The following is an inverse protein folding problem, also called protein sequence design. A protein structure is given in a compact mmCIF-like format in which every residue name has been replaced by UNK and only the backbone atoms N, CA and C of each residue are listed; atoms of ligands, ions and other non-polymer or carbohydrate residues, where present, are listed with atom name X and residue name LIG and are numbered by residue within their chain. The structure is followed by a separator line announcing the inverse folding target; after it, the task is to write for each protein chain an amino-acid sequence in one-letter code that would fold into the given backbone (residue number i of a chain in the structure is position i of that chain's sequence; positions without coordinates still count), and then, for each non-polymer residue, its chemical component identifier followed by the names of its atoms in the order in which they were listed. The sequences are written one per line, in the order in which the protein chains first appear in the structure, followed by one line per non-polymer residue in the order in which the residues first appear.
data_IF_699651147995
#
_entry.id   IF_699651147995
#
_cell.length_a   1.000
_cell.length_b   1.000
_cell.length_c   1.000
_cell.angle_alpha   90.00
_cell.angle_beta   90.00
_cell.angle_gamma   90.00
#
_symmetry.space_group_name_H-M   'P 1'
#
loop_
_entity.id
_entity.type
_entity.pdbx_description
1 polymer ?
#
# COMPACT_ATOMS: atom_id res chain seq x y z
N UNK A 1 11.19 -20.54 -7.33
CA UNK A 1 10.13 -20.22 -6.14
C UNK A 1 9.80 -18.53 -5.88
N UNK A 2 10.78 -17.84 -5.53
CA UNK A 2 10.10 -16.19 -5.24
C UNK A 2 9.85 -16.25 -6.39
N UNK A 3 9.53 -16.68 -7.83
CA UNK A 3 8.85 -16.18 -8.96
C UNK A 3 6.99 -16.32 -8.71
N UNK A 4 6.80 -17.51 -7.90
CA UNK A 4 5.82 -17.88 -7.38
C UNK A 4 4.58 -17.69 -6.31
N UNK A 5 5.62 -16.90 -5.29
CA UNK A 5 5.61 -16.32 -3.68
C UNK A 5 4.64 -14.85 -4.05
N UNK A 6 5.66 -14.05 -4.65
CA UNK A 6 5.20 -12.64 -4.67
C UNK A 6 3.76 -13.00 -5.83
N UNK A 7 3.87 -13.60 -6.69
CA UNK A 7 2.46 -13.53 -7.37
C UNK A 7 1.08 -13.83 -6.63
N UNK A 8 1.56 -15.31 -5.59
CA UNK A 8 0.15 -15.26 -4.86
C UNK A 8 0.14 -14.04 -3.62
N UNK A 9 0.62 -13.75 -3.09
CA UNK A 9 0.35 -12.55 -2.07
C UNK A 9 -0.27 -11.48 -2.95
N UNK A 10 0.47 -11.05 -3.96
CA UNK A 10 -0.10 -10.18 -4.95
C UNK A 10 -1.50 -10.30 -5.25
N UNK A 11 -1.76 -11.48 -5.26
CA UNK A 11 -3.20 -11.85 -5.97
C UNK A 11 -3.97 -11.96 -4.82
N UNK A 12 -3.50 -12.61 -3.11
CA UNK A 12 -4.02 -12.27 -1.96
C UNK A 12 -4.81 -10.49 -1.77
N UNK A 13 -3.81 -10.05 -1.94
CA UNK A 13 -4.23 -8.49 -2.03
C UNK A 13 -5.37 -8.10 -2.92
N UNK A 14 -4.99 -8.65 -3.94
CA UNK A 14 -6.01 -7.68 -5.32
C UNK A 14 -7.87 -8.73 -4.68
N UNK A 15 -7.60 -9.42 -4.16
CA UNK A 15 -8.98 -10.24 -4.37
C UNK A 15 -9.70 -9.80 -2.91
N UNK A 16 -8.87 -9.17 -1.93
CA UNK A 16 -9.36 -9.20 -0.87
C UNK A 16 -9.48 -7.58 -0.99
N UNK A 17 -10.25 -6.99 -1.55
CA UNK A 17 -10.16 -5.56 -1.66
C UNK A 17 -11.81 -5.36 -1.97
N UNK A 18 -12.13 -4.81 -0.61
CA UNK A 18 -13.76 -4.70 -0.42
C UNK A 18 -14.33 -3.49 -0.81
N UNK A 19 -13.48 -2.39 -1.25
CA UNK A 19 -13.72 -1.07 -1.35
C UNK A 19 -13.84 -0.84 -2.87
N UNK A 20 -13.94 -1.59 -3.63
CA UNK A 20 -13.57 -1.36 -5.29
C UNK A 20 -12.67 -0.65 -5.65
N UNK A 21 -11.62 -0.49 -5.15
CA UNK A 21 -10.41 -0.63 -5.68
C UNK A 21 -10.20 -0.95 -7.13
N UNK A 22 -9.61 -0.64 -8.52
CA UNK A 22 -9.09 -1.00 -9.28
C UNK A 22 -7.64 -1.37 -9.72
N UNK A 23 -7.23 -2.43 -10.04
CA UNK A 23 -5.62 -2.86 -10.24
C UNK A 23 -5.67 -1.83 -11.65
N UNK A 24 -4.46 -0.81 -11.83
CA UNK A 24 -4.06 -0.27 -12.71
C UNK A 24 -2.92 -1.15 -13.28
N UNK A 25 -2.01 -1.43 -12.46
CA UNK A 25 -0.44 -1.73 -13.27
C UNK A 25 -0.14 -2.77 -11.91
N UNK A 26 0.92 -4.03 -12.61
CA UNK A 26 1.63 -4.63 -11.44
C UNK A 26 2.84 -4.09 -12.08
N UNK A 27 3.79 -3.91 -10.92
CA UNK A 27 5.46 -3.41 -11.22
C UNK A 27 6.39 -4.45 -10.52
N UNK A 28 6.78 -5.70 -10.96
CA UNK A 28 7.55 -6.62 -10.05
C UNK A 28 6.36 -7.27 -8.46
N UNK A 29 7.02 -6.69 -7.32
CA UNK A 29 6.49 -6.83 -5.93
C UNK A 29 5.43 -5.93 -5.68
N UNK A 30 5.08 -4.68 -6.13
CA UNK A 30 4.39 -4.08 -6.25
C UNK A 30 2.54 -3.68 -7.11
N UNK A 31 1.52 -3.63 -6.39
CA UNK A 31 0.43 -3.21 -7.20
C UNK A 31 -0.28 -2.10 -7.02
N UNK A 32 -0.40 -1.38 -8.46
CA UNK A 32 -1.23 -0.01 -8.23
C UNK A 32 -2.48 -0.15 -8.31
N UNK A 33 -2.99 0.41 -7.26
CA UNK A 33 -4.55 0.17 -7.34
C UNK A 33 -5.13 2.49 -7.42
N UNK A 34 -6.31 1.97 -8.05
CA UNK A 34 -6.74 3.48 -8.32
C UNK A 34 -8.34 3.33 -8.10
N UNK A 35 -8.96 4.48 -7.52
CA UNK A 35 -10.35 4.76 -7.47
C UNK A 35 -10.99 5.93 -7.73
N UNK A 36 -11.58 6.22 -9.07
CA UNK A 36 -12.00 7.97 -9.00
C UNK A 36 -13.89 7.43 -8.72
N UNK A 37 -14.20 9.25 -8.22
CA UNK A 37 -15.07 8.99 -7.94
C UNK A 37 -15.75 9.38 -6.10
N UNK A 38 -16.49 8.94 -6.25
CA UNK A 38 -16.99 8.83 -4.88
C UNK A 38 -15.72 8.43 -3.83
N UNK A 39 -15.04 9.06 -2.85
CA UNK A 39 -14.11 8.13 -1.71
C UNK A 39 -14.59 7.64 -0.60
N UNK A 40 -14.44 6.37 -0.35
CA UNK A 40 -14.82 5.31 0.28
C UNK A 40 -14.87 6.47 1.83
N UNK A 41 -15.50 6.31 2.82
CA UNK A 41 -15.73 6.49 4.40
C UNK A 41 -13.78 6.43 4.75
N UNK A 42 -13.25 7.19 5.80
CA UNK A 42 -11.82 7.00 6.12
C UNK A 42 -11.76 5.82 6.75
N UNK A 43 -12.70 5.30 7.59
CA UNK A 43 -12.61 4.18 8.13
C UNK A 43 -12.63 3.13 7.46
N UNK A 44 -13.56 2.77 6.25
CA UNK A 44 -13.39 2.12 5.34
C UNK A 44 -11.90 1.79 4.36
N UNK A 45 -11.41 2.88 4.17
CA UNK A 45 -10.13 2.83 3.91
C UNK A 45 -9.58 2.35 4.61
N UNK A 46 -9.45 2.75 6.20
CA UNK A 46 -8.09 2.26 6.91
C UNK A 46 -8.82 0.91 7.50
N UNK A 47 -9.86 0.18 7.34
CA UNK A 47 -10.47 -0.98 7.31
C UNK A 47 -9.29 -1.86 6.09
N UNK A 48 -9.49 -1.27 4.84
CA UNK A 48 -9.15 -2.24 4.04
C UNK A 48 -7.57 -2.49 3.70
N UNK A 49 -7.22 -1.35 4.72
CA UNK A 49 -5.52 -1.46 4.55
C UNK A 49 -5.00 -2.68 6.17
N UNK A 50 -6.31 -2.50 6.89
CA UNK A 50 -5.89 -3.39 7.92
C UNK A 50 -6.12 -4.97 7.14
N UNK A 51 -7.44 -5.18 6.48
CA UNK A 51 -7.58 -6.14 5.67
C UNK A 51 -5.83 -6.85 4.35
N UNK A 52 -5.61 -5.78 3.87
CA UNK A 52 -4.65 -6.13 3.03
C UNK A 52 -3.30 -6.56 4.14
N UNK A 53 -3.03 -6.12 4.84
CA UNK A 53 -1.76 -6.20 5.75
C UNK A 53 -2.29 -7.73 6.23
N UNK A 54 -3.35 -8.05 7.08
CA UNK A 54 -3.41 -9.38 7.48
C UNK A 54 -3.90 -10.37 6.79
N UNK A 55 -4.29 -10.17 5.43
CA UNK A 55 -4.53 -11.40 4.90
C UNK A 55 -2.77 -11.84 3.82
N UNK A 56 -2.48 -10.62 3.55
CA UNK A 56 -0.78 -10.60 2.84
C UNK A 56 0.03 -11.74 3.95
N UNK A 57 -0.28 -11.35 5.46
CA UNK A 57 0.69 -12.24 6.53
C UNK A 57 -0.17 -13.64 6.73
N UNK A 58 -1.25 -13.56 6.35
CA UNK A 58 -2.18 -15.23 6.58
C UNK A 58 -1.49 -15.79 5.31
N UNK A 59 -1.42 -15.19 4.16
CA UNK A 59 -1.17 -16.28 3.15
C UNK A 59 0.51 -16.41 3.08
N UNK A 60 1.17 -15.35 3.56
CA UNK A 60 2.88 -15.33 3.49
C UNK A 60 3.31 -16.86 4.78
N UNK A 61 2.08 -16.73 6.04
CA UNK A 61 2.53 -18.02 6.62
C UNK A 61 2.26 -19.56 6.23
N UNK A 62 0.60 -19.28 5.05
CA UNK A 62 0.24 -20.21 4.84
C UNK A 62 1.38 -20.46 3.72
N UNK A 63 1.94 -19.98 2.94
CA UNK A 63 2.97 -20.09 2.08
C UNK A 63 4.49 -20.55 2.46
N UNK A 64 5.13 -20.14 3.74
CA UNK A 64 5.87 -20.75 4.27
C UNK A 64 5.70 -22.23 5.26
N UNK A 65 4.92 -22.43 5.70
CA UNK A 65 4.17 -24.08 5.98
C UNK A 65 4.20 -24.78 4.76
N UNK A 66 3.71 -25.00 3.23
CA UNK A 66 3.62 -25.39 2.48
C UNK A 66 4.88 -25.79 1.95
N UNK A 67 5.76 -24.92 1.76
CA UNK A 67 7.01 -24.80 1.67
C UNK A 67 8.50 -25.62 2.27
N UNK A 68 8.04 -25.51 3.53
CA UNK A 68 8.63 -25.83 4.62
C UNK A 68 9.98 -27.01 4.75
N UNK A 69 9.20 -28.46 3.89
CA UNK A 69 9.82 -29.69 3.87
C UNK A 69 10.72 -29.54 2.18
N UNK A 70 10.37 -28.59 1.70
CA UNK A 70 11.28 -28.64 0.85
C UNK A 70 12.39 -27.82 0.91
N UNK A 71 13.83 -28.52 0.38
CA UNK A 71 15.05 -27.58 0.38
C UNK A 71 14.97 -26.26 0.01
N UNK A 72 14.19 -25.80 -0.68
CA UNK A 72 13.88 -24.14 -1.03
C UNK A 72 13.31 -23.80 -0.39
N UNK A 73 12.82 -24.62 1.00
CA UNK A 73 12.28 -23.41 2.37
C UNK A 73 12.87 -22.22 2.70
N UNK A 74 14.21 -22.39 2.39
CA UNK A 74 15.21 -20.89 2.41
C UNK A 74 15.45 -20.31 1.64
N UNK A 75 14.29 -20.20 0.47
CA UNK A 75 14.64 -19.23 -0.89
C UNK A 75 12.86 -18.24 -0.50
N UNK A 76 12.16 -18.17 0.69
CA UNK A 76 11.42 -17.26 0.98
C UNK A 76 12.18 -16.23 1.87
N UNK A 77 13.03 -15.18 1.37
CA UNK A 77 13.15 -14.32 2.16
C UNK A 77 12.18 -14.08 3.47
N UNK A 78 13.93 -14.43 4.92
CA UNK A 78 13.19 -14.13 5.89
C UNK A 78 12.88 -12.63 5.81
N UNK A 79 12.93 -11.59 5.49
CA UNK A 79 12.40 -10.05 5.35
C UNK A 79 11.47 -9.74 4.25
N UNK A 80 10.44 -10.66 3.63
CA UNK A 80 9.45 -10.36 3.61
C UNK A 80 8.13 -9.03 4.35
N UNK A 81 8.08 -8.68 3.93
CA UNK A 81 6.69 -7.36 4.31
C UNK A 81 6.22 -6.60 3.46
N UNK A 82 5.42 -5.96 4.51
CA UNK A 82 4.03 -5.01 3.72
C UNK A 82 4.37 -3.44 3.78
N UNK A 83 4.38 -2.51 2.87
CA UNK A 83 3.99 -1.43 3.20
C UNK A 83 3.17 -0.77 2.07
N UNK A 84 2.23 0.23 2.70
CA UNK A 84 1.23 0.53 2.24
C UNK A 84 1.01 1.91 2.05
N UNK A 85 0.82 2.92 0.84
CA UNK A 85 1.37 4.11 0.67
C UNK A 85 -0.63 4.67 0.06
N UNK A 86 -0.94 5.41 0.52
CA UNK A 86 -2.69 5.88 0.19
C UNK A 86 -1.94 7.31 0.00
N UNK A 87 -2.18 7.43 -1.82
CA UNK A 87 -2.38 9.23 -1.73
C UNK A 87 -3.94 9.57 -2.43
N UNK A 88 -3.90 10.72 -2.21
CA UNK A 88 -5.35 11.65 -2.83
C UNK A 88 -4.83 12.63 -3.99
N UNK A 89 -5.08 12.83 -4.89
CA UNK A 89 -4.67 13.46 -6.18
C UNK A 89 -5.90 14.03 -6.73
N UNK A 90 -6.13 14.99 -7.09
CA UNK A 90 -6.98 15.97 -8.72
C UNK A 90 -6.56 15.38 -9.83
N UNK A 91 -5.21 15.61 -10.27
CA UNK A 91 -4.07 15.48 -11.64
C UNK A 91 -4.19 14.14 -11.85
N UNK A 92 -5.45 13.33 -12.44
CA UNK A 92 -5.21 11.75 -12.96
C UNK A 92 -6.65 11.71 -13.52
N UNK A 93 -5.39 11.77 -14.75
CA UNK A 93 -6.22 11.34 -16.65
C UNK A 93 -6.27 9.57 -16.52
N UNK A 94 -7.21 9.16 -17.18
CA UNK A 94 -7.44 8.13 -17.71
C UNK A 94 -7.84 7.91 -19.15
N UNK A 95 -6.59 7.55 -19.67
CA UNK A 95 -6.34 7.79 -20.74
C UNK A 95 -6.46 6.17 -21.54
N UNK A 96 -7.16 6.11 -23.05
CA UNK A 96 -7.09 4.63 -23.68
C UNK A 96 -5.83 4.65 -24.90
N UNK A 97 -4.41 3.67 -24.31
CA UNK A 97 -3.29 3.18 -24.67
C UNK A 97 -3.64 1.79 -25.46
N UNK A 98 -4.06 2.05 -26.87
CA UNK A 98 -4.11 1.09 -27.29
C UNK A 98 -5.12 0.25 -26.70
N UNK A 99 -5.29 -0.88 -26.07
CA UNK A 99 -6.50 -1.89 -25.72
C UNK A 99 -6.75 -2.10 -24.47
N UNK A 100 -5.94 -0.97 -23.34
CA UNK A 100 -5.76 -0.67 -21.96
C UNK A 100 -5.60 0.95 -22.05
N UNK A 101 -6.49 0.97 -20.55
CA UNK A 101 -6.53 2.16 -19.82
C UNK A 101 -5.53 2.40 -19.15
N UNK A 102 -4.86 3.32 -19.36
CA UNK A 102 -3.59 4.19 -18.60
C UNK A 102 -3.60 5.07 -17.45
N UNK A 103 -2.93 5.32 -16.57
CA UNK A 103 -3.14 6.59 -15.70
C UNK A 103 -2.17 7.36 -15.97
N UNK A 104 -2.39 8.95 -15.98
CA UNK A 104 -1.29 9.81 -16.38
C UNK A 104 -1.65 11.11 -15.49
N UNK A 105 -0.44 12.03 -14.86
CA UNK A 105 -0.85 12.77 -14.10
C UNK A 105 0.45 12.76 -13.16
N UNK A 106 0.64 14.34 -12.90
CA UNK A 106 1.67 14.54 -11.61
C UNK A 106 1.34 13.83 -10.26
N UNK A 107 0.18 13.26 -9.65
CA UNK A 107 0.30 12.57 -8.88
C UNK A 107 -0.07 11.12 -8.98
N UNK A 108 0.48 10.24 -10.16
CA UNK A 108 0.90 9.41 -10.46
C UNK A 108 2.50 9.21 -10.66
N UNK A 109 3.01 10.17 -10.42
CA UNK A 109 4.26 10.48 -10.48
C UNK A 109 5.20 10.41 -9.04
N UNK A 110 3.90 11.31 -8.60
CA UNK A 110 4.13 11.72 -6.67
C UNK A 110 3.83 9.74 -5.93
N UNK A 111 3.01 9.20 -5.90
CA UNK A 111 2.86 7.81 -5.75
C UNK A 111 3.94 6.99 -6.09
N UNK A 112 4.49 6.70 -7.16
CA UNK A 112 5.76 6.31 -7.37
C UNK A 112 7.02 6.55 -6.52
N UNK A 113 6.96 7.70 -6.58
CA UNK A 113 8.25 8.38 -6.14
C UNK A 113 8.40 8.29 -3.97
N UNK A 114 7.25 8.40 -3.19
CA UNK A 114 6.71 7.76 -2.41
C UNK A 114 6.89 6.23 -1.94
N UNK A 115 7.14 5.46 -3.47
CA UNK A 115 7.95 4.07 -2.69
C UNK A 115 9.43 4.16 -2.02
N UNK A 116 9.80 5.14 -2.70
CA UNK A 116 11.40 5.57 -2.16
C UNK A 116 11.46 6.58 -0.96
N UNK A 117 10.48 6.27 -0.13
CA UNK A 117 10.46 7.65 0.79
C UNK A 117 11.88 7.34 1.93
N UNK A 118 11.65 8.58 3.03
CA UNK A 118 13.14 8.42 4.14
C UNK A 118 12.09 7.40 5.29
N UNK A 119 11.12 6.88 5.87
CA UNK A 119 10.46 6.18 6.77
C UNK A 119 11.20 4.77 6.56
N UNK A 120 12.07 4.73 7.82
CA UNK A 120 13.28 3.69 8.05
C UNK A 120 12.27 2.43 8.61
N UNK A 121 10.82 2.64 8.99
CA UNK A 121 10.05 1.40 8.80
C UNK A 121 10.11 0.19 7.51
N UNK A 122 10.01 -0.76 7.95
CA UNK A 122 9.94 -1.82 6.77
C UNK A 122 8.46 -1.83 6.50
N UNK A 123 7.66 -1.76 7.41
CA UNK A 123 6.06 -2.30 7.21
C UNK A 123 5.22 -0.99 7.84
N UNK A 124 4.36 -0.64 7.53
CA UNK A 124 4.39 1.03 7.57
C UNK A 124 2.57 1.33 6.22
N UNK A 125 1.68 1.52 7.13
CA UNK A 125 1.10 2.47 6.42
C UNK A 125 1.11 4.07 6.29
N UNK A 126 1.03 4.76 4.85
CA UNK A 126 1.61 6.09 4.57
C UNK A 126 0.47 6.65 4.01
N UNK A 127 -0.11 8.04 4.82
CA UNK A 127 -0.94 9.04 3.99
C UNK A 127 -0.24 10.14 3.46
N UNK A 128 -0.63 10.53 2.44
CA UNK A 128 -0.23 11.94 1.60
C UNK A 128 -1.18 13.25 2.78
N UNK A 129 -0.09 14.09 2.63
CA UNK A 129 -1.35 15.52 3.35
C UNK A 129 -2.24 15.69 2.34
N UNK A 130 -2.05 15.44 1.18
CA UNK A 130 -3.44 15.38 0.50
C UNK A 130 -4.91 14.94 0.85
N UNK A 131 -4.20 13.49 1.04
CA UNK A 131 -5.30 12.37 1.49
C UNK A 131 -5.96 13.05 3.30
N UNK A 132 -5.09 13.16 3.71
CA UNK A 132 -5.55 13.63 5.03
C UNK A 132 -5.96 15.07 4.98
N UNK A 133 -5.50 15.91 4.52
CA UNK A 133 -6.67 16.92 4.27
C UNK A 133 -8.35 17.15 3.72
N UNK A 134 -8.06 15.70 2.83
CA UNK A 134 -9.27 15.38 1.82
C UNK A 134 -10.52 15.20 3.09
N UNK A 135 -10.18 14.07 3.74
CA UNK A 135 -10.90 13.75 5.38
C UNK A 135 -11.62 14.97 6.08
N UNK A 136 -10.41 15.89 6.44
CA UNK A 136 -10.45 16.94 7.46
C UNK A 136 -10.86 16.41 8.21
N UNK A 137 -9.95 15.36 9.23
CA UNK A 137 -9.98 14.91 10.09
C UNK A 137 -9.05 15.25 11.60
N UNK A 138 -9.57 16.41 12.11
CA UNK A 138 -9.01 17.30 13.62
C UNK A 138 -8.04 16.08 13.89
N UNK A 139 -8.29 15.03 14.31
CA UNK A 139 -7.54 14.05 14.64
C UNK A 139 -7.31 12.68 14.09
N UNK A 140 -6.77 12.28 12.94
CA UNK A 140 -6.71 10.96 12.25
C UNK A 140 -5.80 10.07 13.48
N UNK A 141 -5.49 10.57 14.33
CA UNK A 141 -5.02 9.58 14.82
C UNK A 141 -5.39 8.74 15.65
N UNK A 142 -6.79 9.25 16.17
CA UNK A 142 -7.69 8.65 17.02
C UNK A 142 -8.49 7.88 16.30
N UNK A 143 -8.41 6.85 14.55
CA UNK A 143 -8.78 6.37 14.05
C UNK A 143 -7.62 5.01 14.08
N UNK A 144 -6.53 5.28 14.75
CA UNK A 144 -6.05 3.77 15.21
C UNK A 144 -5.62 3.21 16.21
N UNK A 145 -6.24 2.01 16.53
CA UNK A 145 -6.09 1.68 17.93
C UNK A 145 -5.04 0.89 17.92
N UNK A 146 -3.97 1.28 17.28
CA UNK A 146 -2.71 0.07 16.97
C UNK A 146 -1.42 0.70 17.23
N UNK A 147 -1.41 2.03 17.38
CA UNK A 147 -0.18 2.94 17.83
C UNK A 147 -0.85 4.35 17.21
N UNK A 148 0.48 5.05 17.08
CA UNK A 148 0.21 6.82 16.97
C UNK A 148 0.95 6.57 15.42
N UNK A 149 0.37 7.59 14.34
CA UNK A 149 0.75 8.25 13.51
C UNK A 149 2.09 9.15 13.76
N UNK A 150 3.01 9.30 12.78
CA UNK A 150 4.46 9.66 12.89
C UNK A 150 4.69 10.66 11.24
N UNK A 151 4.69 11.85 11.71
CA UNK A 151 4.76 12.67 10.74
C UNK A 151 6.07 13.02 10.00
N UNK A 152 6.26 12.87 9.01
CA UNK A 152 7.72 13.18 8.24
C UNK A 152 7.01 13.91 7.07
N UNK A 153 8.64 14.39 6.09
CA UNK A 153 8.45 14.69 4.24
C UNK A 153 9.76 13.97 4.07
N UNK A 154 9.59 14.04 2.79
CA UNK A 154 10.96 13.58 1.37
C UNK A 154 10.54 14.84 0.39
N UNK A 155 11.91 15.64 0.19
CA UNK A 155 12.34 16.29 -0.76
C UNK A 155 12.18 15.17 -1.90
N UNK A 156 11.62 15.39 -3.39
CA UNK A 156 11.66 14.99 -4.55
C UNK A 156 12.42 15.64 -5.59
N UNK A 157 13.55 15.44 -6.44
CA UNK A 157 13.86 16.16 -7.40
C UNK A 157 12.72 16.37 -8.50
N UNK A 158 12.38 17.69 -9.24
CA UNK A 158 11.16 18.08 -9.74
C UNK A 158 9.70 17.91 -9.05
N UNK A 159 9.47 17.73 -8.50
CA UNK A 159 8.21 17.69 -7.81
C UNK A 159 8.46 18.31 -6.19
N UNK A 160 9.63 18.63 -5.49
CA UNK A 160 9.66 19.26 -4.23
C UNK A 160 9.13 18.48 -2.99
N UNK A 161 8.92 19.23 -1.74
CA UNK A 161 8.50 18.33 -0.70
C UNK A 161 7.47 17.76 -0.16
N UNK A 162 6.94 16.69 -0.32
CA UNK A 162 6.39 15.90 -0.22
C UNK A 162 5.72 15.35 1.53
N UNK A 163 4.87 16.27 2.36
CA UNK A 163 4.42 15.74 3.28
C UNK A 163 3.60 14.73 3.52
N UNK A 164 4.39 13.87 5.03
CA UNK A 164 2.96 12.62 4.97
C UNK A 164 2.79 12.26 6.36
N UNK A 165 2.40 11.30 6.58
CA UNK A 165 2.25 10.62 7.96
C UNK A 165 1.87 9.17 7.92
N UNK A 166 2.71 8.67 8.66
CA UNK A 166 3.11 6.96 8.37
C UNK A 166 2.76 6.30 9.98
N UNK A 167 2.33 5.24 10.23
CA UNK A 167 1.81 4.23 11.07
C UNK A 167 2.64 2.90 11.03
N UNK A 168 3.40 2.46 11.97
CA UNK A 168 3.33 1.03 11.83
C UNK A 168 2.21 0.26 11.65
N UNK A 169 2.76 -0.91 10.65
CA UNK A 169 1.65 -1.69 10.75
C UNK A 169 1.93 -3.52 11.52
N UNK A 170 2.58 -3.40 11.94
CA UNK A 170 3.67 -4.92 12.64
C UNK A 170 2.47 -5.36 13.92
N UNK A 171 1.82 -4.35 14.69
CA UNK A 171 0.74 -4.45 15.88
C UNK A 171 -0.46 -5.16 15.60
N UNK A 172 -0.33 -5.30 14.40
CA UNK A 172 -1.88 -5.53 13.70
C UNK A 172 -1.69 -7.04 13.22
N UNK A 173 -0.50 -7.69 13.68
CA UNK A 173 -0.09 -9.17 13.59
C UNK A 173 0.46 -9.72 14.54
N UNK A 174 0.13 -10.47 15.37
CA UNK A 174 0.21 -10.93 16.40
C UNK A 174 2.17 -11.88 16.09
N UNK A 175 2.91 -11.14 17.15
CA UNK A 175 4.22 -12.21 16.81
C UNK A 175 3.57 -14.12 17.56
#
# INVERSE_FOLDING_TARGET
LSSKIIPALLNQIIYTNKIGLKVSEIEGDAVLFFKTGEMPSLQALIEQCRIFYTEFYKELDALREKYKKNKDAASIPEILGLKIILHYGKEIALTKVGNSIKLFGEDLIIAHKLLKNKVRMNEYLLFTEGLTNFYKENNLDDQFDWGSLKQNSTEYEHVGEINYSYINLKPLVKP
#
